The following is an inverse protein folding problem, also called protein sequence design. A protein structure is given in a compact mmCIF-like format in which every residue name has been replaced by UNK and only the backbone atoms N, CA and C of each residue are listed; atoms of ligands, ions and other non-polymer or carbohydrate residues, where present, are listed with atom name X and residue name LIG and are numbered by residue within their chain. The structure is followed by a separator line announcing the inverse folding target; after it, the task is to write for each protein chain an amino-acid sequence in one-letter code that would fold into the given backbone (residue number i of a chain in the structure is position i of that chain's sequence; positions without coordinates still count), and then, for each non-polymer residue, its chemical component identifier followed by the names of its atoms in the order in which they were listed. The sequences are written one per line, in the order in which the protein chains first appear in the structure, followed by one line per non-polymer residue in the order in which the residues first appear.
data_IF_841801880323
#
_entry.id   IF_841801880323
#
_cell.length_a   1.000
_cell.length_b   1.000
_cell.length_c   1.000
_cell.angle_alpha   90.00
_cell.angle_beta   90.00
_cell.angle_gamma   90.00
#
_symmetry.space_group_name_H-M   'P 1'
#
loop_
_entity.id
_entity.type
_entity.pdbx_description
1 polymer ?
#
# COMPACT_ATOMS: atom_id res chain seq x y z
N UNK A 1 -42.37 38.71 3.59
CA UNK A 1 -40.92 38.47 3.24
C UNK A 1 -39.80 38.10 3.93
N UNK A 2 -39.70 36.94 3.73
CA UNK A 2 -38.50 36.46 4.52
C UNK A 2 -37.66 35.86 3.65
N UNK A 3 -36.37 37.01 3.79
CA UNK A 3 -34.98 36.27 3.00
C UNK A 3 -34.47 34.96 3.37
N UNK A 4 -34.54 33.95 3.39
CA UNK A 4 -33.79 32.57 3.45
C UNK A 4 -32.23 32.72 3.20
N UNK A 5 -31.32 33.33 3.59
CA UNK A 5 -30.03 33.30 3.69
C UNK A 5 -29.39 31.83 3.23
N UNK A 6 -28.96 31.63 1.94
CA UNK A 6 -27.91 30.20 2.06
C UNK A 6 -26.87 29.95 3.24
N UNK A 7 -27.51 28.85 4.32
CA UNK A 7 -26.29 28.60 4.87
C UNK A 7 -24.94 28.11 4.34
N UNK A 8 -24.22 28.83 4.06
CA UNK A 8 -23.03 29.11 3.54
C UNK A 8 -21.82 27.38 4.26
N UNK A 9 -21.87 26.33 3.72
CA UNK A 9 -21.42 24.97 3.98
C UNK A 9 -20.18 25.37 3.65
N UNK A 10 -19.70 25.92 5.12
CA UNK A 10 -17.74 26.13 5.13
C UNK A 10 -17.26 24.83 4.71
N UNK A 11 -17.23 24.47 3.50
CA UNK A 11 -16.13 23.40 3.13
C UNK A 11 -14.52 23.38 4.50
N UNK A 12 -14.59 22.78 5.15
CA UNK A 12 -13.75 22.91 6.26
C UNK A 12 -12.36 22.39 5.44
N UNK A 13 -11.44 23.55 5.20
CA UNK A 13 -10.36 23.15 4.33
C UNK A 13 -9.11 22.49 5.40
N UNK A 14 -9.23 21.32 4.71
CA UNK A 14 -8.16 20.27 5.66
C UNK A 14 -7.27 20.35 5.80
N UNK A 15 -6.21 21.11 6.32
CA UNK A 15 -4.73 21.20 6.12
C UNK A 15 -4.39 19.84 5.83
N UNK A 16 -3.39 20.21 4.72
CA UNK A 16 -2.87 18.62 3.95
C UNK A 16 -1.20 18.87 4.70
N UNK A 17 -0.90 18.23 5.79
CA UNK A 17 0.16 17.93 6.25
C UNK A 17 1.22 16.45 5.59
N UNK A 18 2.44 17.15 5.59
CA UNK A 18 3.35 16.30 4.64
C UNK A 18 3.37 14.46 5.61
N UNK A 19 3.47 13.43 4.61
CA UNK A 19 3.76 12.16 4.72
C UNK A 19 5.20 12.06 4.93
N UNK A 20 6.47 12.95 4.22
CA UNK A 20 7.65 13.09 4.17
C UNK A 20 8.16 14.31 4.40
N UNK A 21 8.83 14.60 5.26
CA UNK A 21 9.82 15.91 5.31
C UNK A 21 11.04 15.56 5.46
N UNK A 22 12.22 16.89 6.10
CA UNK A 22 13.25 16.79 6.51
C UNK A 22 13.21 17.69 7.57
N UNK A 23 12.30 17.64 8.08
CA UNK A 23 12.12 18.32 9.66
C UNK A 23 12.17 17.42 10.98
N UNK A 24 12.56 17.37 12.13
CA UNK A 24 12.90 16.65 13.17
C UNK A 24 11.53 17.03 14.17
N UNK A 25 10.12 16.70 13.60
CA UNK A 25 9.06 17.26 14.37
C UNK A 25 8.14 15.87 15.01
N UNK A 26 8.98 15.39 16.42
CA UNK A 26 8.38 14.52 16.93
C UNK A 26 6.60 14.48 17.66
N UNK A 27 5.73 13.50 17.24
CA UNK A 27 4.21 13.41 18.01
C UNK A 27 4.70 12.28 18.98
N UNK A 28 3.35 12.43 19.55
CA UNK A 28 2.74 11.37 20.39
C UNK A 28 1.96 10.22 19.50
N UNK A 29 3.19 8.91 19.88
CA UNK A 29 2.46 7.70 19.03
C UNK A 29 2.10 7.15 19.65
N UNK A 30 1.26 5.72 19.43
CA UNK A 30 0.47 4.76 20.03
C UNK A 30 1.30 3.64 20.81
N UNK A 31 2.33 3.13 19.00
CA UNK A 31 3.05 1.90 19.61
C UNK A 31 4.71 2.61 19.14
N UNK A 32 5.65 2.86 19.34
CA UNK A 32 6.00 2.44 20.81
C UNK A 32 5.07 3.12 21.81
N UNK A 33 4.34 2.80 23.12
CA UNK A 33 3.04 3.45 23.89
C UNK A 33 4.05 4.75 24.44
N UNK A 34 3.36 5.80 24.38
CA UNK A 34 3.48 7.22 24.63
C UNK A 34 4.83 7.95 23.90
N UNK A 35 5.78 6.85 23.17
CA UNK A 35 6.67 7.43 22.86
C UNK A 35 6.48 8.93 21.65
N UNK A 36 7.50 9.38 21.86
CA UNK A 36 7.59 10.63 20.88
C UNK A 36 8.68 10.24 19.52
N UNK A 37 7.76 10.54 18.62
CA UNK A 37 8.59 9.95 17.43
C UNK A 37 8.63 11.04 15.85
N UNK A 38 9.54 11.23 15.48
CA UNK A 38 9.39 11.62 13.90
C UNK A 38 8.62 10.47 12.88
N UNK A 39 7.33 11.26 12.58
CA UNK A 39 6.38 10.18 11.69
C UNK A 39 6.46 10.80 10.22
N UNK A 40 7.37 11.22 9.57
CA UNK A 40 7.54 12.31 8.42
C UNK A 40 8.83 12.00 7.92
N UNK A 41 9.34 10.62 7.47
CA UNK A 41 10.65 10.33 7.03
C UNK A 41 11.61 11.12 6.15
N UNK A 42 12.39 11.41 5.45
CA UNK A 42 12.98 11.80 4.32
C UNK A 42 12.16 11.29 3.30
N UNK A 43 11.22 11.85 2.15
CA UNK A 43 11.08 11.08 0.81
C UNK A 43 11.72 10.12 0.20
N UNK A 44 10.95 8.92 -0.13
CA UNK A 44 11.82 8.10 -0.99
C UNK A 44 11.68 8.03 -1.68
N UNK A 45 13.17 7.50 -2.31
CA UNK A 45 13.63 7.51 -3.90
C UNK A 45 12.96 6.69 -4.34
N UNK A 46 12.15 7.22 -5.62
CA UNK A 46 11.54 6.22 -6.48
C UNK A 46 12.24 5.46 -7.44
N UNK A 47 12.23 4.42 -7.94
CA UNK A 47 12.98 4.04 -9.20
C UNK A 47 12.03 4.17 -10.32
N UNK A 48 12.63 3.58 -11.65
CA UNK A 48 11.94 3.63 -12.74
C UNK A 48 10.50 2.95 -12.70
N UNK A 49 10.58 1.69 -11.84
CA UNK A 49 9.20 0.84 -12.39
C UNK A 49 8.38 1.26 -10.83
N UNK A 50 8.63 1.53 -9.66
CA UNK A 50 8.23 2.54 -9.10
C UNK A 50 7.34 3.37 -9.37
N UNK A 51 7.87 4.87 -10.46
CA UNK A 51 7.10 5.28 -11.55
C UNK A 51 6.03 4.53 -12.11
N UNK A 52 6.81 3.54 -12.97
CA UNK A 52 5.67 2.95 -13.52
C UNK A 52 4.27 2.45 -13.25
N UNK A 53 4.58 1.86 -11.76
CA UNK A 53 3.46 1.22 -11.12
C UNK A 53 2.69 2.69 -10.95
N UNK A 54 2.79 3.77 -10.62
CA UNK A 54 2.59 4.30 -10.27
C UNK A 54 1.43 5.49 -11.14
N UNK A 55 2.19 5.48 -12.57
CA UNK A 55 1.32 5.20 -13.53
C UNK A 55 0.35 4.60 -14.18
N UNK A 56 0.60 3.26 -13.76
CA UNK A 56 -0.32 2.44 -14.24
C UNK A 56 -1.52 2.63 -13.09
N UNK A 57 -1.49 3.06 -11.60
CA UNK A 57 -2.84 3.45 -10.63
C UNK A 57 -3.26 4.28 -11.15
N UNK A 58 -2.72 5.33 -11.71
CA UNK A 58 -3.70 6.53 -12.56
C UNK A 58 -4.13 7.51 -11.36
N UNK A 59 -5.16 8.05 -11.70
CA UNK A 59 -5.70 8.65 -10.78
C UNK A 59 -6.38 8.11 -9.72
N UNK A 60 -6.32 8.75 -8.28
CA UNK A 60 -6.71 8.36 -6.77
C UNK A 60 -8.14 7.67 -6.84
N UNK A 61 -8.76 6.22 -6.67
CA UNK A 61 -10.00 5.90 -6.66
C UNK A 61 -10.35 5.26 -8.40
N UNK A 62 -9.23 5.03 -9.26
CA UNK A 62 -9.39 5.13 -10.32
C UNK A 62 -9.57 3.39 -10.26
N UNK A 63 -9.99 2.90 -11.29
CA UNK A 63 -9.86 0.81 -11.37
C UNK A 63 -8.49 0.75 -12.69
N UNK A 64 -7.68 -0.07 -12.11
CA UNK A 64 -6.62 -1.01 -12.98
C UNK A 64 -7.15 -2.01 -13.40
N UNK A 65 -6.96 -2.10 -14.93
CA UNK A 65 -7.21 -3.34 -16.01
C UNK A 65 -6.68 -4.25 -15.98
N UNK A 66 -6.45 -5.33 -15.88
CA UNK A 66 -5.70 -6.16 -16.00
C UNK A 66 -4.79 -6.35 -17.10
N UNK A 67 -5.01 -6.15 -17.98
CA UNK A 67 -4.40 -5.37 -19.49
C UNK A 67 -3.53 -4.61 -18.86
N UNK A 68 -3.29 -3.39 -18.21
CA UNK A 68 -2.34 -2.04 -17.88
C UNK A 68 -1.36 -3.17 -16.86
N UNK A 69 -1.93 -4.35 -16.28
CA UNK A 69 -0.81 -5.06 -14.81
C UNK A 69 0.06 -5.47 -16.25
N UNK A 70 -0.46 -6.37 -17.22
CA UNK A 70 0.23 -7.12 -18.49
C UNK A 70 1.12 -6.47 -18.74
N UNK A 71 0.99 -5.15 -19.46
CA UNK A 71 1.65 -3.76 -20.34
C UNK A 71 3.12 -3.86 -19.23
N UNK A 72 2.46 -3.57 -17.76
CA UNK A 72 3.51 -3.18 -17.14
C UNK A 72 4.51 -4.38 -16.92
N UNK A 73 4.35 -5.48 -16.63
CA UNK A 73 5.11 -6.76 -16.88
C UNK A 73 6.04 -7.16 -17.64
N UNK A 74 5.31 -6.43 -18.90
CA UNK A 74 5.75 -7.03 -20.52
C UNK A 74 6.67 -5.74 -20.83
N UNK A 75 6.84 -4.24 -19.76
CA UNK A 75 7.73 -3.12 -20.37
C UNK A 75 8.75 -3.41 -19.19
N UNK A 76 8.55 -4.61 -18.29
CA UNK A 76 9.42 -4.65 -17.07
C UNK A 76 9.76 -6.22 -16.81
N UNK A 77 10.61 -6.78 -18.00
CA UNK A 77 10.21 -8.50 -18.26
C UNK A 77 11.24 -8.85 -17.08
N UNK A 78 12.42 -8.09 -16.41
CA UNK A 78 13.28 -8.18 -15.54
C UNK A 78 12.36 -8.85 -13.99
N UNK A 79 11.36 -7.99 -13.91
CA UNK A 79 10.56 -8.08 -12.69
C UNK A 79 9.61 -9.59 -12.66
N UNK A 80 9.55 -9.70 -14.13
CA UNK A 80 8.14 -10.99 -14.42
C UNK A 80 9.39 -12.05 -13.64
N UNK A 81 10.38 -11.85 -14.28
CA UNK A 81 11.78 -12.77 -13.69
C UNK A 81 11.71 -13.57 -12.64
N UNK A 82 11.85 -11.63 -12.23
CA UNK A 82 12.47 -12.48 -10.62
C UNK A 82 11.31 -12.52 -9.70
N UNK A 83 10.03 -12.47 -10.29
CA UNK A 83 8.74 -13.17 -9.34
C UNK A 83 8.72 -14.60 -9.94
N UNK A 84 8.73 -14.91 -11.33
CA UNK A 84 9.01 -16.33 -11.31
C UNK A 84 9.95 -17.18 -11.10
N UNK A 85 11.09 -16.76 -10.92
CA UNK A 85 12.11 -17.12 -9.80
C UNK A 85 11.38 -17.58 -8.26
N UNK A 86 11.00 -16.40 -7.81
CA UNK A 86 10.93 -16.23 -6.34
C UNK A 86 9.41 -17.30 -6.15
N UNK A 87 8.65 -17.97 -7.25
CA UNK A 87 7.57 -18.57 -6.82
C UNK A 87 8.27 -20.47 -7.76
N UNK A 88 9.57 -20.38 -7.67
CA UNK A 88 10.04 -21.83 -8.27
C UNK A 88 9.30 -21.93 -9.92
N UNK A 89 9.80 -20.99 -10.66
CA UNK A 89 8.73 -20.80 -12.21
C UNK A 89 7.55 -21.12 -12.24
N UNK A 90 6.78 -21.31 -11.39
CA UNK A 90 5.02 -21.37 -11.46
C UNK A 90 4.09 -21.44 -10.37
N UNK A 91 2.98 -20.71 -10.76
CA UNK A 91 2.02 -20.55 -9.50
C UNK A 91 0.89 -21.51 -9.44
N UNK A 92 0.48 -22.41 -10.65
CA UNK A 92 -0.26 -23.51 -10.77
C UNK A 92 0.67 -24.18 -11.94
N UNK A 93 0.57 -25.75 -10.89
CA UNK A 93 1.54 -26.73 -11.68
C UNK A 93 1.21 -27.24 -12.87
N UNK A 94 2.76 -26.63 -13.71
CA UNK A 94 3.00 -27.13 -15.06
C UNK A 94 2.67 -26.09 -15.74
N UNK A 95 2.56 -25.13 -15.19
CA UNK A 95 2.19 -23.96 -15.93
C UNK A 95 3.81 -22.81 -16.03
N UNK A 96 4.39 -23.26 -16.83
CA UNK A 96 5.57 -22.69 -16.64
C UNK A 96 6.43 -21.30 -17.49
N UNK A 97 5.18 -21.88 -18.80
CA UNK A 97 5.79 -21.01 -20.06
C UNK A 97 5.08 -19.24 -19.48
N UNK A 98 6.10 -18.37 -19.97
CA UNK A 98 6.20 -17.02 -19.47
C UNK A 98 4.55 -16.53 -19.36
N UNK A 99 3.85 -16.81 -20.66
CA UNK A 99 2.75 -16.06 -21.08
C UNK A 99 1.74 -16.65 -19.98
N UNK A 100 1.60 -17.92 -19.74
CA UNK A 100 1.33 -18.46 -18.66
C UNK A 100 1.16 -18.56 -17.31
N UNK A 101 2.11 -18.19 -17.13
CA UNK A 101 2.77 -17.34 -15.54
C UNK A 101 2.18 -16.47 -15.60
N UNK A 102 1.97 -15.29 -16.56
CA UNK A 102 1.95 -13.97 -16.83
C UNK A 102 0.18 -14.05 -16.30
N UNK A 103 -0.34 -15.02 -17.31
CA UNK A 103 -1.63 -14.89 -17.22
C UNK A 103 -2.20 -15.25 -15.91
N UNK A 104 -1.73 -16.26 -15.00
CA UNK A 104 -1.85 -17.22 -13.43
C UNK A 104 -1.54 -16.11 -12.72
N UNK A 105 -0.30 -15.15 -12.65
CA UNK A 105 -0.11 -13.82 -11.64
C UNK A 105 -1.53 -12.74 -11.88
N UNK A 106 -1.46 -12.37 -13.19
CA UNK A 106 -2.50 -11.50 -13.32
C UNK A 106 -3.67 -11.86 -12.49
N UNK A 107 -4.51 -13.47 -12.85
CA UNK A 107 -5.34 -13.68 -12.07
C UNK A 107 -5.62 -13.15 -10.81
N UNK A 108 -4.37 -14.28 -10.07
CA UNK A 108 -4.24 -13.92 -8.58
C UNK A 108 -4.18 -12.54 -7.49
N UNK A 109 -3.07 -11.50 -8.45
CA UNK A 109 -3.98 -10.18 -8.38
C UNK A 109 -4.71 -9.28 -8.63
N UNK A 110 -5.69 -9.76 -9.26
CA UNK A 110 -6.43 -9.09 -9.88
C UNK A 110 -7.97 -9.82 -8.97
N UNK A 111 -8.22 -10.88 -9.09
CA UNK A 111 -9.11 -11.84 -7.79
C UNK A 111 -10.19 -10.84 -7.39
N UNK A 112 -9.40 -10.38 -6.60
CA UNK A 112 -9.69 -9.72 -5.34
C UNK A 112 -9.36 -8.47 -4.96
N UNK A 113 -8.92 -7.66 -6.49
CA UNK A 113 -8.14 -6.40 -6.49
C UNK A 113 -7.18 -6.04 -5.80
N UNK A 114 -6.39 -6.88 -5.59
CA UNK A 114 -5.28 -6.81 -4.69
C UNK A 114 -3.88 -5.97 -5.07
N UNK A 115 -3.69 -5.73 -6.13
CA UNK A 115 -3.16 -4.88 -7.00
C UNK A 115 -3.11 -2.85 -6.63
N UNK A 116 -4.65 -3.10 -7.25
CA UNK A 116 -5.36 -1.61 -6.55
C UNK A 116 -5.49 -1.33 -5.11
N UNK A 117 -5.73 -2.40 -4.09
CA UNK A 117 -5.92 -2.36 -2.87
C UNK A 117 -4.24 -2.05 -2.09
N UNK A 118 -3.25 -2.65 -2.56
CA UNK A 118 -1.63 -2.60 -2.26
C UNK A 118 -1.27 -1.39 -2.55
N UNK A 119 -1.44 -1.15 -3.82
CA UNK A 119 -0.31 0.07 -4.67
C UNK A 119 -1.03 1.66 -4.76
N UNK A 120 -2.02 1.10 -5.40
CA UNK A 120 -3.20 2.34 -5.57
C UNK A 120 -3.73 3.50 -4.58
N UNK A 121 -4.37 2.29 -3.79
CA UNK A 121 -5.73 2.73 -2.33
C UNK A 121 -6.89 2.84 -3.56
N UNK A 122 -7.89 2.50 -2.60
CA UNK A 122 -9.23 2.68 -3.47
C UNK A 122 -9.89 3.25 -2.26
N UNK A 123 -11.06 4.27 -3.57
CA UNK A 123 -12.31 4.91 -2.44
C UNK A 123 -13.25 4.46 -2.48
N UNK A 124 -13.52 3.96 -1.22
CA UNK A 124 -14.81 3.21 -0.77
C UNK A 124 -15.86 4.13 -0.51
N UNK A 125 -15.89 5.00 0.54
CA UNK A 125 -16.71 5.99 0.57
C UNK A 125 -15.70 7.52 1.29
N UNK A 126 -16.42 8.40 1.83
CA UNK A 126 -15.63 9.05 2.75
C UNK A 126 -14.75 9.32 3.77
N UNK A 127 -15.02 8.40 4.69
CA UNK A 127 -14.27 7.75 5.57
C UNK A 127 -13.67 6.23 5.49
N UNK A 128 -13.42 5.77 4.21
CA UNK A 128 -13.06 5.07 4.32
C UNK A 128 -11.97 4.56 2.96
N UNK A 129 -11.10 4.13 2.99
CA UNK A 129 -10.09 4.43 1.96
C UNK A 129 -9.25 2.78 2.24
N UNK A 130 -9.70 1.81 0.72
CA UNK A 130 -9.16 0.77 1.13
C UNK A 130 -7.18 0.65 0.39
N UNK A 131 -7.06 -0.12 0.94
CA UNK A 131 -5.57 -0.48 0.93
C UNK A 131 -4.45 0.55 0.91
N UNK A 132 -3.49 1.03 0.10
CA UNK A 132 -2.48 2.19 0.38
C UNK A 132 -1.95 1.79 1.46
N UNK A 133 -0.85 0.67 0.45
CA UNK A 133 0.84 0.10 1.46
C UNK A 133 2.05 0.33 1.11
N UNK A 134 1.98 1.13 -0.30
CA UNK A 134 3.20 1.27 -1.01
C UNK A 134 3.57 2.94 -1.42
N UNK A 135 4.85 3.27 -0.62
CA UNK A 135 5.46 4.31 0.32
C UNK A 135 5.33 5.49 -1.28
N UNK A 136 5.70 4.77 -2.41
CA UNK A 136 5.69 5.77 -3.29
C UNK A 136 4.32 6.46 -3.79
N UNK A 137 3.35 5.72 -3.65
CA UNK A 137 1.58 6.49 -3.69
C UNK A 137 1.45 7.46 -2.89
N UNK A 138 1.99 7.70 -1.32
CA UNK A 138 2.01 8.63 -0.11
C UNK A 138 2.72 10.04 -1.03
N UNK A 139 3.76 9.43 -1.59
CA UNK A 139 4.72 10.57 -1.92
C UNK A 139 3.64 11.67 -3.38
N UNK A 140 3.50 10.63 -3.74
CA UNK A 140 3.02 10.72 -5.18
C UNK A 140 1.71 11.74 -4.69
N UNK A 141 0.91 11.59 -3.89
CA UNK A 141 -0.26 12.24 -2.96
C UNK A 141 0.18 13.45 -2.83
N UNK A 142 1.17 13.49 -1.93
CA UNK A 142 1.87 14.47 -1.63
C UNK A 142 2.66 15.49 -2.52
N UNK A 143 3.01 15.21 -3.30
CA UNK A 143 3.80 15.77 -4.30
C UNK A 143 2.89 16.61 -5.32
N UNK A 144 1.73 15.84 -5.50
CA UNK A 144 0.62 16.29 -6.39
C UNK A 144 -0.14 17.34 -5.92
N UNK A 145 -0.27 18.00 -4.02
CA UNK A 145 -0.97 18.22 -3.46
C UNK A 145 -2.08 17.75 -3.01
N UNK A 146 -2.48 16.46 -3.26
CA UNK A 146 -4.04 15.92 -3.12
C UNK A 146 -3.94 15.28 -1.85
N UNK A 147 -2.93 15.15 -1.26
CA UNK A 147 -2.73 13.98 -0.04
C UNK A 147 -2.12 14.59 1.17
N UNK A 148 -2.16 14.20 1.93
CA UNK A 148 -1.25 14.23 3.55
C UNK A 148 -2.03 13.50 4.87
N UNK A 149 -1.02 14.12 5.66
CA UNK A 149 -1.73 12.88 7.33
C UNK A 149 -2.29 13.87 7.96
N UNK A 150 -3.53 13.04 8.56
CA UNK A 150 -4.60 14.47 9.22
C UNK A 150 -4.29 15.05 10.62
N UNK A 151 -4.47 15.93 10.84
CA UNK A 151 -3.82 17.02 11.51
C UNK A 151 -3.92 16.29 12.95
N UNK A 152 -4.74 16.12 13.18
CA UNK A 152 -5.55 15.03 14.64
C UNK A 152 -5.56 13.77 14.09
N UNK A 153 -5.02 12.62 14.71
CA UNK A 153 -4.93 11.47 14.40
C UNK A 153 -5.77 10.43 15.62
N UNK A 154 -7.19 10.28 15.14
CA UNK A 154 -7.85 9.52 15.90
C UNK A 154 -7.87 8.07 16.26
N UNK A 155 -7.35 7.37 15.45
CA UNK A 155 -6.82 6.37 14.98
C UNK A 155 -5.31 5.54 15.55
N UNK A 156 -5.17 4.22 15.53
CA UNK A 156 -3.58 3.56 15.59
C UNK A 156 -2.81 4.51 14.78
N UNK A 157 -2.01 5.55 15.65
CA UNK A 157 -0.49 5.16 15.21
C UNK A 157 0.37 4.53 15.84
N UNK A 158 1.34 3.83 14.70
CA UNK A 158 2.43 3.25 15.00
C UNK A 158 3.67 3.65 14.24
N UNK A 159 5.06 3.41 14.89
CA UNK A 159 5.95 3.84 14.20
C UNK A 159 6.88 2.97 14.48
N UNK A 160 7.80 2.51 13.80
CA UNK A 160 9.22 1.66 13.78
C UNK A 160 9.91 2.33 13.26
N UNK A 161 10.74 4.00 13.77
CA UNK A 161 11.30 4.30 12.90
C UNK A 161 12.40 4.26 11.89
N UNK A 162 12.27 4.31 10.52
CA UNK A 162 12.45 3.96 9.48
C UNK A 162 12.12 2.80 8.73
N UNK A 163 11.59 1.97 9.48
CA UNK A 163 10.33 0.76 8.65
C UNK A 163 9.19 0.60 8.37
N UNK A 164 8.68 1.26 9.81
CA UNK A 164 7.16 1.15 9.22
C UNK A 164 6.21 2.69 10.48
N UNK A 165 5.26 3.10 9.09
CA UNK A 165 4.70 4.66 9.55
C UNK A 165 3.33 4.32 9.28
N UNK A 166 2.39 4.69 10.60
CA UNK A 166 0.50 4.17 10.31
C UNK A 166 0.03 5.46 10.36
N UNK A 167 -0.78 6.07 9.99
CA UNK A 167 -1.36 7.21 10.39
C UNK A 167 -2.76 7.35 9.53
N UNK A 168 -3.59 8.60 9.90
CA UNK A 168 -4.75 8.91 9.67
C UNK A 168 -4.17 9.62 8.26
N UNK A 169 -5.12 9.60 7.23
CA UNK A 169 -4.69 10.08 5.66
C UNK A 169 -6.04 10.51 5.49
N UNK A 170 -5.39 11.83 4.64
CA UNK A 170 -6.95 12.70 3.72
C UNK A 170 -6.18 12.72 2.67
N UNK A 171 -7.30 12.70 1.38
CA UNK A 171 -7.25 12.77 0.41
C UNK A 171 -8.01 13.81 0.10
N UNK A 172 -7.95 14.42 -1.04
CA UNK A 172 -8.88 15.74 -1.66
C UNK A 172 -8.95 15.43 -3.38
N UNK A 173 -10.33 14.90 -3.44
CA UNK A 173 -11.21 14.48 -4.90
C UNK A 173 -11.81 15.62 -5.63
N UNK A 174 -11.77 16.40 -6.41
CA UNK A 174 -12.40 17.31 -7.57
C UNK A 174 -14.23 17.36 -6.05
N UNK A 175 -14.75 16.92 -6.09
CA UNK A 175 -15.78 16.78 -5.20
C UNK A 175 -15.64 16.78 -3.80
N UNK A 176 -15.33 15.63 -3.46
CA UNK A 176 -14.82 15.75 -2.12
C UNK A 176 -13.91 15.41 -1.49
N UNK A 177 -13.82 15.62 0.14
CA UNK A 177 -12.46 15.04 0.64
C UNK A 177 -12.73 13.62 1.43
N UNK A 178 -11.61 12.54 1.17
CA UNK A 178 -11.90 11.76 1.73
C UNK A 178 -10.69 11.27 2.97
N UNK A 179 -11.50 10.71 3.88
CA UNK A 179 -10.55 10.39 5.30
C UNK A 179 -10.15 9.03 5.48
N UNK A 180 -9.40 8.71 6.14
CA UNK A 180 -9.17 7.54 7.08
C UNK A 180 -8.05 7.61 7.97
N UNK A 181 -8.95 6.88 9.04
CA UNK A 181 -7.70 7.33 10.59
C UNK A 181 -6.72 6.38 10.93
N UNK A 182 -6.43 5.03 9.80
CA UNK A 182 -5.63 4.24 10.00
C UNK A 182 -5.05 3.96 8.69
N UNK A 183 -3.55 4.17 8.14
CA UNK A 183 -3.23 3.60 7.03
C UNK A 183 -1.81 3.37 6.95
N UNK A 184 -0.98 2.79 6.56
CA UNK A 184 0.30 3.05 7.04
C UNK A 184 1.25 2.10 5.82
N UNK A 185 2.64 2.06 5.32
CA UNK A 185 3.58 1.84 4.04
C UNK A 185 4.82 1.33 5.28
N UNK A 186 5.67 -0.07 4.60
CA UNK A 186 6.33 0.01 4.94
C UNK A 186 7.57 0.53 3.68
N UNK A 187 8.55 1.64 5.00
CA UNK A 187 9.26 2.76 4.37
C UNK A 187 10.41 2.03 3.37
N UNK A 188 10.83 1.20 4.16
CA UNK A 188 11.85 0.23 3.03
C UNK A 188 11.61 -0.55 1.82
N UNK A 189 10.33 -0.56 1.62
CA UNK A 189 9.98 -1.70 0.71
C UNK A 189 9.59 -1.15 -0.82
N UNK A 190 9.87 -1.27 -2.31
CA UNK A 190 9.67 -0.48 -2.71
C UNK A 190 8.49 -1.55 -4.02
N UNK A 191 8.20 -1.23 -4.93
CA UNK A 191 7.51 -1.72 -5.73
C UNK A 191 7.84 -3.04 -6.04
N UNK A 192 8.92 -3.79 -6.63
CA UNK A 192 9.57 -4.57 -7.07
C UNK A 192 9.51 -5.80 -5.79
N UNK A 193 9.95 -5.10 -4.91
CA UNK A 193 9.87 -5.99 -3.43
C UNK A 193 8.52 -6.25 -2.96
N UNK A 194 7.03 -5.78 -3.07
CA UNK A 194 6.18 -5.87 -2.98
C UNK A 194 5.43 -7.07 -4.14
N UNK A 195 5.59 -6.44 -5.26
CA UNK A 195 5.09 -7.67 -6.34
C UNK A 195 5.64 -9.09 -5.84
N UNK A 196 7.13 -8.78 -5.40
CA UNK A 196 7.80 -10.58 -5.32
C UNK A 196 7.90 -10.71 -3.95
N UNK A 197 7.47 -10.36 -3.31
CA UNK A 197 7.07 -10.97 -1.75
C UNK A 197 5.36 -11.42 -1.67
N UNK A 198 5.05 -10.36 -1.69
CA UNK A 198 3.34 -10.97 -1.75
C UNK A 198 3.08 -12.01 -2.70
N UNK A 199 3.36 -12.57 -4.24
CA UNK A 199 3.81 -13.45 -4.58
C UNK A 199 4.07 -14.56 -4.05
N UNK A 200 5.02 -14.20 -3.81
CA UNK A 200 5.73 -15.51 -3.12
C UNK A 200 5.21 -16.43 -1.86
N UNK A 201 4.56 -15.22 -0.91
CA UNK A 201 3.73 -15.75 0.23
C UNK A 201 3.09 -16.29 -0.25
N UNK A 202 1.79 -15.75 -1.18
CA UNK A 202 0.81 -16.16 -1.86
C UNK A 202 0.91 -17.54 -2.33
N UNK A 203 1.89 -17.94 -2.95
CA UNK A 203 2.64 -19.36 -2.97
C UNK A 203 2.84 -20.42 -2.03
N UNK A 204 3.32 -19.93 -1.29
CA UNK A 204 3.78 -20.60 -0.13
C UNK A 204 1.97 -20.71 0.76
N UNK A 205 1.36 -20.19 0.71
CA UNK A 205 0.04 -19.82 1.53
C UNK A 205 -0.94 -21.17 0.68
N UNK A 206 -0.44 -21.68 -0.26
CA UNK A 206 -1.25 -22.91 -1.42
C UNK A 206 -2.30 -23.93 -0.05
N UNK A 207 -3.40 -23.91 -1.06
CA UNK A 207 -4.56 -24.51 0.32
C UNK A 207 -4.95 -23.47 1.43
N UNK A 208 -4.42 -22.75 1.80
CA UNK A 208 -4.74 -22.07 3.28
C UNK A 208 -5.82 -20.20 2.81
N UNK A 209 -6.57 -20.34 3.41
CA UNK A 209 -6.93 -19.26 3.12
C UNK A 209 -7.30 -17.87 4.20
N UNK A 210 -7.17 -16.81 4.52
CA UNK A 210 -7.56 -15.83 5.42
C UNK A 210 -6.29 -15.38 5.71
N UNK A 211 -5.64 -14.82 6.87
CA UNK A 211 -4.71 -13.29 7.65
C UNK A 211 -3.32 -14.55 8.13
N UNK A 212 -2.20 -14.36 7.49
CA UNK A 212 -1.04 -14.87 8.62
C UNK A 212 0.00 -13.62 8.40
N UNK A 213 0.75 -13.74 9.58
CA UNK A 213 2.04 -13.05 9.65
C UNK A 213 2.89 -13.53 9.11
N UNK A 214 3.99 -12.45 8.07
CA UNK A 214 5.23 -12.84 7.45
C UNK A 214 5.92 -11.53 7.66
N UNK A 215 7.21 -12.33 8.11
CA UNK A 215 8.54 -11.34 7.90
C UNK A 215 9.08 -11.14 7.10
N UNK A 216 8.72 -9.70 6.53
CA UNK A 216 9.31 -9.11 5.62
C UNK A 216 11.11 -8.63 5.75
N UNK A 217 11.54 -9.04 4.42
CA UNK A 217 13.29 -8.61 4.90
C UNK A 217 13.58 -7.42 3.64
N UNK A 218 14.11 -6.20 4.50
CA UNK A 218 14.74 -5.38 3.41
C UNK A 218 16.18 -6.03 2.77
N UNK A 219 16.74 -6.55 1.49
CA UNK A 219 17.68 -6.68 1.36
C UNK A 219 18.77 -6.29 1.28
N UNK A 220 18.27 -4.68 1.39
CA UNK A 220 19.44 -3.67 1.72
C UNK A 220 20.27 -3.35 3.02
N UNK A 221 19.61 -3.45 3.96
CA UNK A 221 19.75 -3.28 5.50
C UNK A 221 19.87 -4.45 5.99
N UNK A 222 19.26 -5.39 5.74
CA UNK A 222 18.88 -6.73 6.47
C UNK A 222 18.13 -6.44 7.37
N UNK A 223 17.55 -5.46 7.39
CA UNK A 223 16.11 -5.28 8.50
C UNK A 223 14.79 -6.42 8.19
N UNK A 224 14.31 -6.66 9.26
CA UNK A 224 13.48 -7.67 9.24
C UNK A 224 11.95 -6.97 10.17
N UNK A 225 10.73 -7.01 9.45
CA UNK A 225 9.87 -6.47 9.92
C UNK A 225 8.37 -6.98 9.50
N UNK A 226 7.20 -7.55 10.74
CA UNK A 226 6.32 -8.23 10.47
C UNK A 226 5.14 -7.50 9.78
N UNK A 227 4.83 -8.12 8.26
CA UNK A 227 3.29 -7.91 7.68
C UNK A 227 2.66 -8.80 7.64
N UNK A 228 1.13 -7.88 7.34
CA UNK A 228 -0.24 -9.25 7.68
C UNK A 228 -0.58 -9.15 5.98
N UNK A 229 -0.40 -10.36 5.46
CA UNK A 229 -0.82 -11.25 4.57
C UNK A 229 -2.23 -11.85 4.44
N UNK A 230 -2.83 -10.92 3.45
CA UNK A 230 -4.31 -12.07 3.70
C UNK A 230 -4.66 -12.49 1.84
N UNK A 231 -4.90 -13.65 2.07
CA UNK A 231 -5.59 -14.35 0.34
C UNK A 231 -7.04 -14.75 1.12
N UNK A 232 -7.70 -14.90 0.11
CA UNK A 232 -9.25 -15.34 -0.24
C UNK A 232 -9.75 -15.67 -1.37
N UNK A 233 -10.15 -16.71 -1.41
CA UNK A 233 -10.91 -17.05 -2.90
C UNK A 233 -9.88 -17.25 -3.57
N UNK A 234 -8.59 -17.63 -4.20
CA UNK A 234 -7.30 -17.84 -4.37
C UNK A 234 -7.42 -16.93 -5.32
N UNK A 235 -7.12 -15.60 -4.72
CA UNK A 235 -6.65 -14.23 -4.92
C UNK A 235 -6.13 -13.21 -3.32
N UNK A 236 -5.41 -12.33 -3.87
CA UNK A 236 -4.56 -11.83 -2.99
C UNK A 236 -5.48 -10.60 -2.25
N UNK A 237 -5.62 -10.35 -1.56
CA UNK A 237 -6.43 -9.37 -0.70
C UNK A 237 -5.81 -8.08 -0.42
N UNK A 238 -4.77 -8.30 0.75
CA UNK A 238 -3.65 -7.21 1.38
C UNK A 238 -2.60 -7.43 1.07
N UNK A 239 -1.83 -6.72 1.70
CA UNK A 239 -0.37 -6.65 2.39
C UNK A 239 0.49 -5.61 2.70
N UNK A 240 -0.05 -5.71 4.28
CA UNK A 240 0.84 -4.18 5.14
C UNK A 240 1.67 -4.66 5.97
N UNK A 241 2.06 -3.67 6.47
CA UNK A 241 3.10 -3.83 7.77
C UNK A 241 2.24 -3.52 8.60
N UNK A 242 2.68 -3.83 9.86
CA UNK A 242 1.92 -4.29 11.22
C UNK A 242 2.80 -4.19 12.88
N UNK A 243 3.19 -3.16 13.25
CA UNK A 243 4.32 -2.94 14.19
C UNK A 243 3.73 -4.17 15.53
N UNK A 244 2.40 -4.80 15.71
CA UNK A 244 1.95 -5.53 16.49
C UNK A 244 1.25 -6.57 16.22
N UNK A 245 1.87 -7.20 15.28
CA UNK A 245 0.99 -8.30 14.34
C UNK A 245 0.12 -9.13 15.80
N UNK A 246 -1.45 -10.03 14.89
CA UNK A 246 -1.80 -11.02 16.01
C UNK A 246 -2.52 -11.74 15.14
N UNK A 247 -1.81 -13.45 15.26
CA UNK A 247 -2.43 -14.08 14.50
C UNK A 247 -1.29 -15.06 14.51
N UNK A 248 -1.75 -16.48 13.47
CA UNK A 248 -0.92 -17.49 12.53
C UNK A 248 0.85 -16.49 11.38
N UNK A 249 1.47 -17.55 12.05
CA UNK A 249 3.02 -16.92 11.22
C UNK A 249 2.11 -17.82 9.82
N UNK A 250 2.70 -17.00 8.72
CA UNK A 250 2.63 -17.62 7.31
C UNK A 250 3.62 -18.60 7.22
N UNK A 251 3.24 -19.80 6.42
CA UNK A 251 3.89 -20.97 6.18
C UNK A 251 5.18 -20.52 5.05
N UNK A 252 6.63 -21.26 5.58
CA UNK A 252 7.70 -20.81 5.09
C UNK A 252 7.74 -21.67 3.28
#
# INVERSE_FOLDING_TARGET
MGLNNPVNAQQKNTELLPFFDNKDNPVRVNYPSGAKLDITPPAPQLNSFDIAVLKTCGAVGSTVRPSQFKQLLSDYPQILTKIQKATKGELLPGRRKKSEFLQDLTNIWFKNKGFEHIFCGEIYNENDIGGLHFHGRYLQLQEYKIGGRLPINPGRQEVVPGVIYTMGVVIKQPNRTVTDVIKGYGYLTNAEELLVDVTKVYKQQKNTEGACIYQQLDRETGTSFPTVFVRKNQGIITFYPDATPKGRKCKA
#
